data_IF_067828597136
#
_entry.id   IF_067828597136
#
_cell.length_a   1.000
_cell.length_b   1.000
_cell.length_c   1.000
_cell.angle_alpha   90.00
_cell.angle_beta   90.00
_cell.angle_gamma   90.00
#
_symmetry.space_group_name_H-M   'P 1'
#
loop_
_entity.id
_entity.type
_entity.pdbx_description
1 polymer ?
#
# COMPACT_ATOMS: atom_id res chain seq x y z
N UNK A 1 -16.93 1.45 13.02
CA UNK A 1 -17.39 1.33 11.82
C UNK A 1 -18.73 2.62 11.72
N UNK A 2 -19.52 2.12 12.84
CA UNK A 2 -21.15 2.53 12.77
C UNK A 2 -20.73 3.79 12.74
N UNK A 3 -20.02 4.77 13.88
CA UNK A 3 -19.93 6.37 14.01
C UNK A 3 -18.82 6.52 12.75
N UNK A 4 -18.29 6.17 11.74
CA UNK A 4 -17.71 6.46 10.67
C UNK A 4 -18.66 7.02 9.50
N UNK A 5 -19.81 6.65 10.11
CA UNK A 5 -20.85 6.52 8.11
C UNK A 5 -20.77 6.33 6.82
N UNK A 6 -20.28 6.68 6.11
CA UNK A 6 -19.85 6.70 5.05
C UNK A 6 -18.35 7.31 4.95
N UNK A 7 -17.69 7.09 5.55
CA UNK A 7 -16.31 7.62 5.71
C UNK A 7 -15.36 6.41 5.34
N UNK A 8 -14.25 6.86 4.69
CA UNK A 8 -13.55 5.36 4.59
C UNK A 8 -12.29 5.22 5.86
N UNK A 9 -13.18 3.88 6.24
CA UNK A 9 -11.66 3.25 7.70
C UNK A 9 -11.21 2.85 7.28
N UNK A 10 -9.67 3.36 7.61
CA UNK A 10 -8.63 2.44 7.23
C UNK A 10 -7.76 2.43 8.43
N UNK A 11 -7.48 0.68 8.25
CA UNK A 11 -7.00 0.04 9.86
C UNK A 11 -5.16 0.45 9.66
N UNK A 12 -4.40 0.48 10.18
CA UNK A 12 -2.92 0.59 10.25
C UNK A 12 -2.54 -0.53 11.09
N UNK A 13 -2.12 -1.46 10.45
CA UNK A 13 -1.38 -2.79 11.58
C UNK A 13 -0.32 -2.63 12.66
N UNK A 14 0.52 -1.90 11.92
CA UNK A 14 1.57 -2.12 12.46
C UNK A 14 2.49 -3.03 12.55
N UNK A 15 2.43 -3.42 10.78
CA UNK A 15 3.20 -4.87 10.73
C UNK A 15 4.40 -5.35 11.29
N UNK A 16 5.02 -4.22 12.00
CA UNK A 16 6.56 -4.79 12.19
C UNK A 16 6.51 -4.91 13.69
N UNK A 17 5.73 -4.58 14.46
CA UNK A 17 5.40 -5.35 15.79
C UNK A 17 4.30 -6.25 16.15
N UNK A 18 3.88 -7.12 14.98
CA UNK A 18 3.47 -8.42 15.12
C UNK A 18 4.08 -9.80 14.55
N UNK A 19 5.04 -9.55 14.95
CA UNK A 19 6.61 -10.99 14.83
C UNK A 19 6.71 -11.99 14.01
N UNK A 20 4.91 -12.46 13.52
CA UNK A 20 5.10 -13.56 12.65
C UNK A 20 4.16 -12.83 11.43
N UNK A 21 4.15 -13.53 10.24
CA UNK A 21 3.51 -13.28 9.16
C UNK A 21 2.27 -14.28 9.22
N UNK A 22 2.09 -14.80 10.37
CA UNK A 22 0.63 -16.04 10.76
C UNK A 22 0.01 -14.80 11.94
N UNK A 23 0.91 -13.63 12.43
CA UNK A 23 -0.27 -12.58 13.01
C UNK A 23 -0.62 -11.86 12.08
N UNK A 24 0.26 -11.30 11.35
CA UNK A 24 0.07 -10.59 9.90
C UNK A 24 -1.60 -10.86 9.50
N UNK A 25 -1.05 -11.84 9.16
CA UNK A 25 -2.45 -12.92 8.61
C UNK A 25 -3.66 -12.31 9.08
N UNK A 26 -3.78 -12.96 10.16
CA UNK A 26 -4.95 -13.01 11.99
C UNK A 26 -5.23 -11.09 11.53
N UNK A 27 -4.40 -10.39 12.05
CA UNK A 27 -4.68 -8.49 12.06
C UNK A 27 -5.28 -8.53 10.75
N UNK A 28 -4.79 -8.65 9.67
CA UNK A 28 -5.18 -8.41 8.27
C UNK A 28 -6.83 -8.91 8.16
N UNK A 29 -7.03 -10.22 8.66
CA UNK A 29 -8.51 -10.72 8.77
C UNK A 29 -9.18 -9.78 9.43
N UNK A 30 -8.78 -9.76 10.82
CA UNK A 30 -9.65 -8.88 11.77
C UNK A 30 -10.15 -7.56 11.48
N UNK A 31 -9.10 -6.94 11.20
CA UNK A 31 -9.56 -5.44 10.52
C UNK A 31 -10.39 -5.54 9.54
N UNK A 32 -10.32 -6.28 8.87
CA UNK A 32 -11.61 -6.17 7.56
C UNK A 32 -12.87 -6.99 7.76
N UNK A 33 -12.90 -7.38 9.23
CA UNK A 33 -14.24 -7.76 9.31
C UNK A 33 -14.92 -7.18 10.50
N UNK A 34 -13.91 -6.18 11.07
CA UNK A 34 -14.13 -5.55 11.78
C UNK A 34 -14.89 -4.21 10.75
N UNK A 35 -14.68 -4.33 9.53
CA UNK A 35 -15.52 -3.22 8.68
C UNK A 35 -14.42 -2.16 8.58
N UNK A 36 -13.16 -2.24 8.41
CA UNK A 36 -12.20 -1.18 7.87
C UNK A 36 -12.23 -1.68 5.96
N UNK A 37 -12.10 -0.46 5.56
CA UNK A 37 -12.19 -0.46 4.04
C UNK A 37 -11.12 -0.92 3.06
N UNK A 38 -9.77 -0.43 4.18
CA UNK A 38 -8.38 -0.41 3.49
C UNK A 38 -7.58 -0.96 4.69
N UNK A 39 -6.31 -1.97 4.90
CA UNK A 39 -5.44 -2.22 5.35
C UNK A 39 -4.61 -1.70 5.17
N UNK A 40 -3.70 -1.07 6.06
CA UNK A 40 -2.53 -0.16 5.84
C UNK A 40 -1.61 -0.98 6.61
N UNK A 41 0.06 -1.29 6.03
CA UNK A 41 1.45 -2.01 7.00
C UNK A 41 1.72 -1.21 8.27
N UNK A 42 2.15 0.11 8.20
CA UNK A 42 2.39 0.75 9.05
C UNK A 42 2.36 2.29 9.31
N UNK A 43 2.36 3.07 10.23
CA UNK A 43 2.84 4.40 10.34
C UNK A 43 3.85 5.10 8.85
N UNK A 44 5.31 4.60 8.92
CA UNK A 44 6.25 4.96 8.01
C UNK A 44 7.11 5.35 9.20
N UNK A 45 7.09 5.54 10.68
CA UNK A 45 8.25 5.57 11.74
C UNK A 45 8.13 4.73 12.54
N UNK A 46 8.08 3.53 12.20
CA UNK A 46 8.25 1.99 12.61
C UNK A 46 9.67 1.66 12.38
N UNK A 47 10.39 0.58 13.17
CA UNK A 47 11.85 0.18 12.63
C UNK A 47 11.40 -0.74 11.61
N UNK A 48 10.42 -1.49 11.34
CA UNK A 48 10.22 -2.20 9.95
C UNK A 48 9.17 -1.81 9.95
N UNK A 49 8.69 -1.27 8.63
CA UNK A 49 7.87 -0.54 8.04
C UNK A 49 7.38 -1.60 6.52
N UNK A 50 6.62 -0.47 5.32
CA UNK A 50 6.36 -1.85 4.27
C UNK A 50 7.73 -2.80 3.69
N UNK A 51 7.30 -4.27 3.48
CA UNK A 51 8.23 -4.73 2.28
C UNK A 51 7.17 -5.53 1.67
N UNK A 52 8.00 -6.63 0.59
CA UNK A 52 7.10 -7.27 -0.11
C UNK A 52 6.58 -8.55 0.07
N UNK A 53 7.28 -8.64 1.15
CA UNK A 53 6.52 -10.50 2.23
C UNK A 53 5.62 -10.35 2.90
N UNK A 54 5.41 -8.59 3.88
CA UNK A 54 4.44 -8.61 4.32
C UNK A 54 3.71 -8.23 3.72
N UNK A 55 3.98 -7.34 2.50
CA UNK A 55 2.56 -7.18 1.78
C UNK A 55 1.80 -8.14 0.83
N UNK A 56 2.65 -9.02 0.92
CA UNK A 56 2.24 -10.39 0.20
C UNK A 56 1.14 -11.04 0.95
N UNK A 57 1.23 -10.87 2.53
CA UNK A 57 0.09 -11.91 3.29
C UNK A 57 -0.75 -10.97 3.16
N UNK A 58 -0.58 -9.79 3.57
CA UNK A 58 -1.83 -8.92 3.39
C UNK A 58 -2.52 -8.88 2.55
N UNK A 59 -2.21 -9.83 0.89
CA UNK A 59 -3.33 -9.59 -0.32
C UNK A 59 -3.91 -10.62 -0.49
N UNK A 60 -2.57 -11.51 0.44
CA UNK A 60 -3.45 -12.87 0.41
C UNK A 60 -4.41 -13.13 1.17
N UNK A 61 -4.44 -12.50 2.80
CA UNK A 61 -5.42 -12.08 3.02
C UNK A 61 -6.88 -11.14 3.04
N UNK A 62 -6.53 -10.51 1.81
CA UNK A 62 -7.49 -9.74 1.10
C UNK A 62 -7.88 -10.27 0.10
N UNK A 63 -7.67 -11.74 -0.62
CA UNK A 63 -8.07 -12.14 -1.50
C UNK A 63 -8.70 -13.89 -1.06
N UNK A 64 -7.74 -13.90 0.11
CA UNK A 64 -9.33 -14.71 1.08
C UNK A 64 -10.34 -14.06 1.32
N UNK A 65 -10.42 -13.21 2.12
CA UNK A 65 -11.48 -12.33 2.48
C UNK A 65 -12.27 -12.29 1.26
N UNK A 66 -11.98 -11.09 0.45
CA UNK A 66 -12.62 -10.90 -0.68
C UNK A 66 -13.54 -12.49 -1.48
N UNK A 67 -12.94 -13.48 -1.89
CA UNK A 67 -13.39 -14.59 -2.09
C UNK A 67 -14.85 -15.23 -1.48
N UNK A 68 -14.57 -14.75 0.08
CA UNK A 68 -15.61 -15.36 0.83
C UNK A 68 -16.48 -14.69 0.65
N UNK A 69 -16.44 -13.07 1.13
CA UNK A 69 -17.63 -12.42 1.57
C UNK A 69 -17.86 -11.29 0.09
N UNK A 70 -17.56 -11.35 -0.86
CA UNK A 70 -17.44 -10.19 -2.24
C UNK A 70 -17.01 -8.96 -2.12
N UNK A 71 -16.34 -8.58 -1.07
CA UNK A 71 -16.32 -7.25 -0.40
C UNK A 71 -14.63 -6.87 -0.94
N UNK A 72 -14.33 -6.05 -1.67
CA UNK A 72 -13.13 -5.73 -2.12
C UNK A 72 -12.60 -4.80 -0.76
N UNK A 73 -11.48 -4.78 -0.51
CA UNK A 73 -10.64 -3.92 0.41
C UNK A 73 -9.67 -3.79 -0.15
N UNK A 74 -9.55 -1.82 0.13
CA UNK A 74 -7.97 -1.78 -0.46
C UNK A 74 -6.75 -1.58 0.47
N UNK A 75 -5.79 -1.96 -0.20
CA UNK A 75 -4.17 -1.85 0.17
C UNK A 75 -3.29 -0.72 0.29
N UNK A 76 -3.07 -0.16 1.17
CA UNK A 76 -2.12 0.46 1.44
C UNK A 76 -0.45 0.19 2.29
N UNK A 77 0.46 0.27 1.29
CA UNK A 77 1.53 0.23 2.13
C UNK A 77 2.49 1.32 2.17
N UNK A 78 2.86 1.29 3.30
CA UNK A 78 3.35 2.63 3.59
C UNK A 78 4.90 2.22 4.69
N UNK A 79 5.93 3.18 4.17
CA UNK A 79 7.10 3.64 5.00
C UNK A 79 7.96 2.27 4.23
N UNK A 80 9.20 3.54 4.10
CA UNK A 80 10.52 3.56 2.82
C UNK A 80 10.31 3.09 1.44
N UNK A 81 9.29 3.49 0.92
CA UNK A 81 9.16 3.57 -0.17
C UNK A 81 9.12 4.37 -0.80
N UNK A 82 10.18 4.74 -1.49
CA UNK A 82 11.09 6.45 -2.21
C UNK A 82 11.40 6.59 -3.64
N UNK A 83 11.56 5.35 -4.78
CA UNK A 83 11.76 5.67 -5.86
C UNK A 83 10.66 5.08 -6.32
N UNK A 84 10.51 4.89 -7.98
CA UNK A 84 9.53 4.49 -8.68
C UNK A 84 9.38 3.40 -8.70
N UNK A 85 10.62 2.64 -8.96
CA UNK A 85 11.19 1.51 -8.98
C UNK A 85 10.34 0.54 -7.67
N UNK A 86 10.58 1.16 -6.67
CA UNK A 86 9.94 0.31 -5.95
C UNK A 86 8.36 0.19 -5.52
N UNK A 87 8.08 1.74 -5.86
CA UNK A 87 6.52 2.10 -6.13
C UNK A 87 5.78 0.92 -7.49
N UNK A 88 6.55 0.22 -7.83
CA UNK A 88 5.97 -0.55 -9.37
C UNK A 88 6.48 -2.04 -9.21
N UNK A 89 7.20 -2.32 -7.96
CA UNK A 89 7.24 -3.82 -6.63
C UNK A 89 6.07 -3.92 -6.45
N UNK A 90 5.19 -2.82 -5.62
CA UNK A 90 4.12 -3.03 -5.24
C UNK A 90 3.05 -3.26 -6.31
N UNK A 91 3.05 -2.67 -7.42
CA UNK A 91 1.92 -2.25 -8.38
C UNK A 91 1.95 -3.95 -9.13
N UNK A 92 3.41 -4.44 -9.33
CA UNK A 92 3.23 -5.84 -9.55
C UNK A 92 2.75 -7.28 -8.77
N UNK A 93 3.07 -6.78 -7.84
CA UNK A 93 2.50 -7.74 -6.26
C UNK A 93 1.14 -7.52 -6.25
N UNK A 94 0.32 -6.43 -6.16
CA UNK A 94 -1.27 -6.46 -6.15
C UNK A 94 -1.89 -6.84 -7.19
N UNK A 95 -1.28 -6.53 -8.64
CA UNK A 95 -1.49 -7.24 -9.69
C UNK A 95 -1.88 -8.88 -9.81
N UNK A 96 -0.32 -9.29 -9.70
CA UNK A 96 -0.83 -10.75 -9.58
C UNK A 96 -1.31 -11.42 -8.41
N UNK A 97 -1.70 -10.97 -7.14
CA UNK A 97 -2.09 -11.41 -5.87
C UNK A 97 -4.13 -11.28 -6.44
N UNK A 98 -4.42 -9.91 -6.66
CA UNK A 98 -5.85 -9.56 -6.89
C UNK A 98 -6.17 -9.38 -7.74
N UNK A 99 -5.30 -8.94 -9.55
CA UNK A 99 -6.08 -8.89 -10.60
C UNK A 99 -6.07 -6.80 -10.62
N UNK A 100 -6.37 -6.49 -11.88
CA UNK A 100 -6.06 -5.44 -12.27
C UNK A 100 -7.72 -4.65 -11.54
N UNK A 101 -8.84 -4.94 -11.16
CA UNK A 101 -9.66 -4.87 -10.56
C UNK A 101 -9.42 -3.65 -9.30
N UNK A 102 -8.07 -4.05 -8.58
CA UNK A 102 -7.54 -3.73 -7.41
C UNK A 102 -6.83 -2.47 -8.35
N UNK A 103 -6.29 -2.32 -9.45
CA UNK A 103 -4.85 -1.31 -9.39
C UNK A 103 -5.48 0.14 -9.55
N UNK A 104 -7.37 0.65 -8.90
CA UNK A 104 -7.61 1.74 -9.09
C UNK A 104 -7.68 2.44 -7.60
N UNK A 105 -7.41 3.82 -7.29
CA UNK A 105 -7.11 4.49 -6.37
C UNK A 105 -8.32 4.41 -5.12
N UNK A 106 -9.45 3.44 -5.65
CA UNK A 106 -10.23 3.27 -4.83
C UNK A 106 -9.86 2.43 -3.84
N UNK A 107 -8.91 1.52 -4.59
CA UNK A 107 -8.20 -0.11 -3.77
C UNK A 107 -6.77 0.15 -3.55
N UNK A 108 -5.95 0.62 -4.13
CA UNK A 108 -4.27 0.59 -4.30
C UNK A 108 -4.05 2.49 -4.18
N UNK A 109 -3.17 2.63 -2.66
CA UNK A 109 -2.41 3.75 -2.30
C UNK A 109 -1.44 3.58 -1.56
N UNK A 110 -0.65 4.10 -2.23
CA UNK A 110 1.07 4.04 -1.55
C UNK A 110 1.17 5.29 -0.44
N UNK A 111 2.23 4.92 0.81
CA UNK A 111 2.48 5.97 1.68
C UNK A 111 3.70 6.27 1.66
N UNK A 112 3.30 7.71 1.20
CA UNK A 112 4.96 7.67 0.79
C UNK A 112 5.16 9.48 0.92
N UNK A 113 6.50 9.86 1.04
CA UNK A 113 6.69 11.80 0.88
C UNK A 113 7.38 12.20 -0.35
N UNK A 114 8.60 11.15 -0.29
CA UNK A 114 9.25 11.32 -1.40
C UNK A 114 9.14 10.85 -2.70
N UNK A 115 8.14 9.82 -2.40
CA UNK A 115 8.00 9.28 -4.49
C UNK A 115 7.35 10.05 -5.70
N UNK A 116 6.31 10.87 -4.99
CA UNK A 116 6.15 11.84 -6.25
C UNK A 116 6.97 12.37 -6.55
N UNK A 117 7.97 13.24 -5.98
CA UNK A 117 9.07 13.64 -6.89
C UNK A 117 9.89 12.96 -7.74
N UNK A 118 10.48 11.25 -6.94
CA UNK A 118 10.88 10.66 -7.93
C UNK A 118 10.48 10.29 -9.05
N UNK A 119 9.26 10.18 -8.98
CA UNK A 119 8.10 9.83 -10.09
C UNK A 119 8.33 10.59 -11.28
N UNK A 120 8.11 11.97 -10.82
CA UNK A 120 8.23 13.42 -11.59
C UNK A 120 9.27 13.10 -12.50
N UNK A 121 10.59 13.45 -11.84
CA UNK A 121 12.01 13.03 -11.85
C UNK A 121 11.69 12.23 -13.67
N UNK A 122 11.76 10.83 -13.23
CA UNK A 122 11.84 9.95 -13.96
C UNK A 122 10.82 9.95 -15.43
N UNK A 123 9.97 10.80 -15.45
CA UNK A 123 8.85 11.02 -16.51
C UNK A 123 9.68 12.64 -17.13
N UNK A 124 9.88 13.37 -16.20
CA UNK A 124 10.75 14.17 -16.74
C UNK A 124 12.17 13.34 -17.75
N UNK A 125 12.86 12.71 -17.57
CA UNK A 125 14.02 11.73 -18.21
C UNK A 125 13.65 10.94 -19.11
N UNK A 126 12.41 10.22 -19.01
CA UNK A 126 11.42 9.44 -20.32
C UNK A 126 11.59 10.62 -21.24
N UNK A 127 10.69 11.86 -21.28
CA UNK A 127 10.67 12.97 -22.06
C UNK A 127 11.40 13.42 -22.47
N UNK A 128 13.00 13.75 -21.81
CA UNK A 128 13.68 14.86 -22.67
C UNK A 128 14.83 14.21 -22.50
N UNK A 129 15.23 13.10 -22.24
CA UNK A 129 16.63 12.01 -22.40
C UNK A 129 17.49 12.83 -21.56
N UNK A 130 17.26 13.22 -20.08
CA UNK A 130 18.13 14.82 -19.44
C UNK A 130 17.71 13.87 -18.06
N UNK A 131 18.60 13.79 -16.82
CA UNK A 131 18.33 14.23 -15.66
C UNK A 131 17.74 15.32 -15.09
N UNK A 132 16.70 15.23 -14.31
CA UNK A 132 16.13 16.19 -13.71
C UNK A 132 16.65 16.53 -12.62
N UNK A 133 16.89 18.61 -12.71
CA UNK A 133 18.07 18.84 -11.41
C UNK A 133 17.08 18.74 -10.25
N UNK A 134 17.47 18.82 -8.99
CA UNK A 134 16.95 18.57 -7.84
C UNK A 134 15.68 19.92 -7.49
N UNK A 135 16.51 20.98 -7.57
CA UNK A 135 15.46 22.44 -7.56
C UNK A 135 14.34 22.47 -8.31
N UNK A 136 14.23 21.59 -9.89
CA UNK A 136 12.74 21.52 -10.35
C UNK A 136 11.70 20.96 -9.89
N UNK A 137 11.86 19.74 -8.85
CA UNK A 137 10.81 19.31 -8.28
C UNK A 137 10.93 19.92 -6.55
N UNK A 138 9.95 20.79 -5.91
CA UNK A 138 9.95 21.75 -5.00
C UNK A 138 9.49 20.25 -3.93
N UNK A 139 9.20 19.26 -4.26
CA UNK A 139 8.02 18.14 -3.35
C UNK A 139 9.50 17.38 -2.97
N UNK A 140 10.49 17.00 -3.30
CA UNK A 140 11.74 16.17 -3.29
C UNK A 140 12.15 16.29 -1.85
#
# INVERSE_FOLDING_TARGET
RQAAGKAHLKTILGTGNLVSFTNVARASLVAMMAGADFIKTSTGKESVNANLLVSLVMLRAIRAYHQRNGFMVGFKPAGGIRAARDALAYLILMREELGRAWLDARYFRIGASGLLGDISRQLEHHISGRYSANHRHPMG
#
